data_IF_367160228379
#
_entry.id   IF_367160228379
#
_cell.length_a   1.000
_cell.length_b   1.000
_cell.length_c   1.000
_cell.angle_alpha   90.00
_cell.angle_beta   90.00
_cell.angle_gamma   90.00
#
_symmetry.space_group_name_H-M   'P 1'
#
loop_
_entity.id
_entity.type
_entity.pdbx_description
1 polymer ?
#
# COMPACT_ATOMS: atom_id res chain seq x y z
N UNK A 1 -3.88 -31.74 1.00
CA UNK A 1 -2.53 -32.18 0.30
C UNK A 1 -3.25 -33.61 -0.12
N UNK A 2 -2.87 -33.76 -1.44
CA UNK A 2 -3.09 -35.03 -2.41
C UNK A 2 -1.71 -35.65 -2.03
N UNK A 3 -1.31 -36.90 -1.76
CA UNK A 3 -0.33 -37.93 -1.97
C UNK A 3 -1.02 -38.63 -3.09
N UNK A 4 0.06 -38.70 -4.06
CA UNK A 4 -0.66 -40.17 -4.76
C UNK A 4 0.59 -40.94 -4.48
N UNK A 5 0.03 -41.98 -3.83
CA UNK A 5 1.08 -43.24 -3.70
C UNK A 5 0.91 -44.37 -5.10
N UNK A 6 1.87 -44.52 -5.71
CA UNK A 6 1.61 -45.45 -6.73
C UNK A 6 2.32 -46.83 -5.83
N UNK A 7 1.88 -47.91 -6.22
CA UNK A 7 1.71 -49.29 -5.26
C UNK A 7 2.55 -50.07 -6.53
N UNK A 8 3.37 -50.95 -6.77
CA UNK A 8 3.87 -51.68 -7.37
C UNK A 8 3.87 -52.58 -6.88
N UNK A 9 3.24 -53.89 -7.12
CA UNK A 9 3.19 -55.01 -6.68
C UNK A 9 5.07 -56.17 -6.14
N UNK A 10 5.16 -56.59 -5.25
CA UNK A 10 6.54 -57.59 -4.84
C UNK A 10 5.91 -58.97 -5.62
N UNK A 11 6.84 -59.35 -6.46
CA UNK A 11 7.17 -60.49 -6.66
C UNK A 11 8.10 -61.16 -6.43
N UNK A 12 7.53 -62.45 -5.62
CA UNK A 12 8.73 -62.97 -4.64
C UNK A 12 10.04 -63.82 -4.92
N UNK A 13 10.14 -63.85 -6.38
CA UNK A 13 11.18 -64.60 -7.00
C UNK A 13 12.11 -63.91 -7.67
N UNK A 14 12.61 -62.46 -7.76
CA UNK A 14 13.58 -61.78 -8.38
C UNK A 14 14.32 -60.85 -7.09
N UNK A 15 13.81 -60.58 -5.65
CA UNK A 15 14.39 -59.88 -4.89
C UNK A 15 14.69 -58.20 -4.95
N UNK A 16 13.58 -57.48 -5.81
CA UNK A 16 13.45 -56.29 -5.50
C UNK A 16 12.91 -55.25 -4.69
N UNK A 17 14.23 -54.69 -4.30
CA UNK A 17 13.77 -53.13 -3.63
C UNK A 17 12.31 -52.67 -3.56
N UNK A 18 12.08 -52.32 -2.47
CA UNK A 18 10.86 -51.69 -2.74
C UNK A 18 11.25 -50.27 -2.81
N UNK A 19 10.84 -49.28 -3.79
CA UNK A 19 11.29 -48.15 -4.20
C UNK A 19 10.14 -47.10 -4.01
N UNK A 20 9.78 -46.56 -2.93
CA UNK A 20 8.19 -45.97 -2.97
C UNK A 20 9.26 -44.05 -3.53
N UNK A 21 8.60 -43.96 -4.72
CA UNK A 21 8.84 -43.06 -5.68
C UNK A 21 7.89 -42.11 -5.09
N UNK A 22 7.98 -40.52 -4.16
CA UNK A 22 7.20 -40.00 -3.51
C UNK A 22 7.42 -38.88 -4.66
N UNK A 23 6.63 -38.81 -5.99
CA UNK A 23 6.90 -37.97 -7.00
C UNK A 23 5.94 -36.67 -6.29
N UNK A 24 6.81 -35.61 -5.63
CA UNK A 24 5.97 -34.12 -5.24
C UNK A 24 5.25 -33.93 -6.60
N UNK A 25 3.94 -33.55 -6.67
CA UNK A 25 3.38 -33.06 -7.80
C UNK A 25 4.79 -31.25 -8.43
N UNK A 26 5.13 -31.79 -9.36
CA UNK A 26 6.37 -30.32 -9.39
C UNK A 26 5.01 -29.32 -9.99
N UNK A 27 3.78 -29.09 -9.83
CA UNK A 27 3.20 -27.87 -10.36
C UNK A 27 3.31 -27.02 -8.62
N UNK A 28 4.20 -26.18 -8.67
CA UNK A 28 4.85 -25.04 -8.31
C UNK A 28 3.65 -23.44 -8.98
N UNK A 29 2.46 -23.97 -8.32
CA UNK A 29 2.11 -22.55 -8.35
C UNK A 29 2.83 -21.99 -7.44
N UNK A 30 3.62 -21.10 -8.25
CA UNK A 30 4.17 -20.14 -7.37
C UNK A 30 3.28 -19.04 -6.90
N UNK A 31 2.80 -19.58 -5.58
CA UNK A 31 2.04 -18.71 -4.58
C UNK A 31 2.83 -17.32 -4.74
N UNK A 32 2.15 -16.16 -5.53
CA UNK A 32 3.01 -15.11 -5.28
C UNK A 32 2.44 -14.54 -3.72
N UNK A 33 3.66 -14.41 -3.16
CA UNK A 33 3.70 -14.06 -1.42
C UNK A 33 3.65 -12.64 -1.88
N UNK A 34 2.37 -12.26 -1.16
CA UNK A 34 1.46 -10.55 -1.32
C UNK A 34 2.37 -10.05 0.24
N UNK A 35 3.02 -9.12 0.23
CA UNK A 35 3.49 -8.27 1.06
C UNK A 35 2.39 -7.10 1.99
N UNK A 36 1.35 -6.57 1.17
CA UNK A 36 0.39 -6.35 1.48
C UNK A 36 -1.06 -6.43 0.56
N UNK A 37 -2.04 -6.38 1.24
CA UNK A 37 -3.36 -6.09 0.67
C UNK A 37 -4.34 -5.76 0.84
N UNK A 38 -4.64 -4.88 0.37
CA UNK A 38 -6.08 -3.89 1.04
C UNK A 38 -7.12 -3.89 -0.35
N UNK A 39 -8.30 -3.30 0.32
CA UNK A 39 -9.69 -3.19 -0.26
C UNK A 39 -10.33 -1.95 0.07
N UNK A 40 -10.54 -0.70 -0.81
CA UNK A 40 -10.78 0.15 -0.12
C UNK A 40 -12.04 0.68 -1.35
N UNK A 41 -13.02 1.94 -0.56
CA UNK A 41 -13.37 2.19 -1.82
C UNK A 41 -13.00 3.40 -2.59
N UNK A 42 -13.35 3.51 -3.99
CA UNK A 42 -12.54 4.74 -4.81
C UNK A 42 -12.41 5.86 -3.92
N UNK A 43 -13.57 6.05 -3.72
CA UNK A 43 -14.25 7.63 -3.03
C UNK A 43 -13.20 8.12 -1.67
N UNK A 44 -12.66 6.33 -0.71
CA UNK A 44 -12.23 7.34 0.41
C UNK A 44 -10.81 7.05 0.03
N UNK A 45 -9.93 6.64 -1.06
CA UNK A 45 -8.69 6.33 -1.78
C UNK A 45 -8.45 7.75 -2.03
N UNK A 46 -9.72 8.51 -3.28
CA UNK A 46 -9.60 9.51 -3.53
C UNK A 46 -9.28 11.20 -2.52
N UNK A 47 -9.87 10.82 -1.53
CA UNK A 47 -10.01 11.74 -0.45
C UNK A 47 -8.85 11.81 -0.20
N UNK A 48 -8.37 10.58 0.16
CA UNK A 48 -6.82 10.37 1.48
C UNK A 48 -5.96 10.70 -0.15
N UNK A 49 -5.43 10.51 -1.34
CA UNK A 49 -4.62 10.72 -1.92
C UNK A 49 -4.75 12.57 -1.98
N UNK A 50 -5.68 13.39 -2.39
CA UNK A 50 -6.15 14.75 -2.35
C UNK A 50 -5.79 15.22 -1.24
N UNK A 51 -5.09 15.05 0.11
CA UNK A 51 -5.29 15.12 1.58
C UNK A 51 -3.50 15.55 1.23
N UNK A 52 -2.74 13.98 1.19
CA UNK A 52 -1.42 13.98 0.97
C UNK A 52 -0.71 14.58 0.16
N UNK A 53 -1.35 14.70 -1.32
CA UNK A 53 -0.64 15.27 -2.20
C UNK A 53 -0.45 16.62 -1.85
N UNK A 54 -0.52 17.10 -0.80
CA UNK A 54 -0.33 18.81 -0.82
C UNK A 54 1.25 18.78 -0.02
N UNK A 55 1.36 17.80 0.20
CA UNK A 55 2.89 17.44 0.75
C UNK A 55 4.07 16.88 0.34
N UNK A 56 3.55 16.66 -1.13
CA UNK A 56 4.34 15.94 -1.96
C UNK A 56 4.96 17.20 -2.50
N UNK A 57 6.42 16.88 -2.56
CA UNK A 57 6.93 18.13 -3.11
C UNK A 57 7.54 18.54 -4.76
N UNK A 58 7.07 18.78 -5.48
CA UNK A 58 6.92 19.13 -6.74
C UNK A 58 8.57 19.20 -7.66
N UNK A 59 9.15 19.33 -7.00
CA UNK A 59 11.23 19.06 -6.91
C UNK A 59 11.65 18.96 -6.04
N UNK A 60 12.63 17.31 -5.76
CA UNK A 60 13.41 16.99 -4.94
C UNK A 60 14.53 16.44 -5.12
N UNK A 61 15.48 16.54 -4.60
CA UNK A 61 16.79 15.68 -4.96
C UNK A 61 16.56 14.08 -3.87
N UNK A 62 15.64 13.80 -3.67
CA UNK A 62 15.41 12.22 -2.80
C UNK A 62 14.06 11.90 -3.42
N UNK A 63 14.06 11.15 -4.16
CA UNK A 63 12.99 10.82 -5.12
C UNK A 63 12.11 9.54 -4.01
N UNK A 64 12.70 9.46 -3.16
CA UNK A 64 11.35 8.86 -1.65
C UNK A 64 10.34 9.67 -1.31
N UNK A 65 10.91 11.26 -1.58
CA UNK A 65 9.33 12.04 -1.31
C UNK A 65 8.62 12.33 -2.35
N UNK A 66 8.85 11.93 -3.64
CA UNK A 66 7.91 11.83 -4.80
C UNK A 66 6.89 10.95 -4.38
N UNK A 67 6.84 10.35 -3.45
CA UNK A 67 6.12 9.12 -3.38
C UNK A 67 4.86 9.45 -1.98
N UNK A 68 3.72 8.49 -2.25
CA UNK A 68 3.22 8.35 -1.30
C UNK A 68 3.06 7.56 -0.29
N UNK A 69 3.51 7.37 0.99
CA UNK A 69 3.48 5.96 1.96
C UNK A 69 2.14 5.42 1.97
N UNK A 70 1.94 4.42 1.85
CA UNK A 70 0.53 3.23 2.19
C UNK A 70 1.29 2.82 3.33
N UNK A 71 0.45 2.41 4.43
CA UNK A 71 0.72 2.18 5.73
C UNK A 71 -0.40 1.23 6.40
N UNK A 72 -0.68 0.07 6.04
CA UNK A 72 -1.48 -0.81 6.09
C UNK A 72 -1.09 -1.88 7.58
N UNK A 73 0.24 -1.49 8.72
CA UNK A 73 0.79 -2.69 9.31
C UNK A 73 0.13 -2.37 10.78
N UNK A 74 -0.82 -1.66 11.02
CA UNK A 74 -1.75 -1.77 11.67
C UNK A 74 -3.10 -2.04 11.89
N UNK A 75 -3.94 -1.35 12.09
CA UNK A 75 -5.37 -2.02 11.70
C UNK A 75 -6.41 -0.48 11.02
N UNK A 76 -5.61 0.27 10.96
CA UNK A 76 -5.83 1.26 10.08
C UNK A 76 -4.96 1.99 8.93
N UNK A 77 -5.48 2.17 7.82
CA UNK A 77 -4.86 2.91 6.51
C UNK A 77 -4.39 3.79 6.38
N UNK A 78 -3.14 3.94 6.67
CA UNK A 78 -2.34 5.35 6.37
C UNK A 78 -1.52 5.87 5.28
N UNK A 79 -2.25 7.24 4.91
CA UNK A 79 -1.27 7.79 3.57
C UNK A 79 -0.60 8.62 4.87
N UNK A 80 0.74 9.01 4.35
CA UNK A 80 1.61 9.79 4.63
C UNK A 80 2.38 10.26 3.62
N UNK A 81 2.87 11.67 3.34
CA UNK A 81 3.67 12.18 2.72
C UNK A 81 4.03 13.52 3.12
N UNK A 82 5.56 13.72 2.94
CA UNK A 82 6.17 15.01 3.09
C UNK A 82 7.42 15.67 2.47
N UNK A 83 7.52 16.59 2.45
CA UNK A 83 8.78 17.86 1.80
C UNK A 83 10.05 17.92 2.85
N UNK A 84 9.91 17.27 3.77
CA UNK A 84 11.04 17.66 5.11
C UNK A 84 10.31 18.35 6.06
N UNK A 85 9.78 19.92 5.21
CA UNK A 85 9.25 21.08 5.89
C UNK A 85 7.95 20.87 6.26
N UNK A 86 6.82 20.37 5.42
CA UNK A 86 5.58 19.98 5.73
C UNK A 86 5.45 18.51 5.53
N UNK A 87 4.43 17.86 6.36
CA UNK A 87 4.14 16.47 6.20
C UNK A 87 2.95 16.16 6.78
N UNK A 88 2.23 15.88 5.85
CA UNK A 88 0.80 15.03 6.07
C UNK A 88 0.38 14.20 6.64
N UNK A 89 -0.31 13.43 7.48
CA UNK A 89 -0.63 11.89 7.08
C UNK A 89 -2.33 11.81 7.48
N UNK A 90 -3.01 11.41 6.71
CA UNK A 90 -4.55 10.72 6.96
C UNK A 90 -4.98 9.49 7.33
N UNK A 91 -5.48 9.13 7.68
CA UNK A 91 -6.37 7.73 7.81
C UNK A 91 -7.24 7.55 6.70
N UNK A 92 -7.53 6.49 6.81
CA UNK A 92 -8.78 6.01 5.09
C UNK A 92 -9.30 4.76 5.65
N UNK A 93 -10.84 4.97 5.24
CA UNK A 93 -11.72 3.80 5.79
C UNK A 93 -11.35 2.15 4.53
N UNK A 94 -11.31 1.37 4.81
CA UNK A 94 -10.94 0.02 4.12
C UNK A 94 -10.60 -1.36 4.42
N UNK A 95 -10.63 -2.34 3.67
CA UNK A 95 -10.09 -3.69 4.51
C UNK A 95 -8.78 -3.85 4.54
N UNK A 96 -8.25 -4.57 5.41
CA UNK A 96 -6.75 -4.76 5.28
C UNK A 96 -7.19 -6.54 5.26
N UNK A 97 -6.97 -6.82 3.89
CA UNK A 97 -6.55 -8.80 4.18
C UNK A 97 -4.99 -9.07 4.67
N UNK A 98 -4.09 -8.38 3.86
CA UNK A 98 -2.71 -8.54 4.31
C UNK A 98 -1.82 -7.02 4.61
N UNK A 99 -1.24 -7.07 6.03
CA UNK A 99 -0.86 -6.27 6.46
C UNK A 99 0.44 -5.64 5.72
N UNK A 100 0.91 -4.17 5.77
CA UNK A 100 2.33 -4.27 5.14
C UNK A 100 2.47 -2.37 4.72
N UNK A 101 3.20 -2.24 4.14
CA UNK A 101 3.78 -1.21 3.53
C UNK A 101 4.19 -0.86 2.66
N UNK A 102 3.73 0.36 1.48
CA UNK A 102 4.61 0.74 0.10
C UNK A 102 4.60 2.58 0.08
N UNK A 103 5.38 2.33 -0.45
CA UNK A 103 5.63 4.16 -1.17
C UNK A 103 5.97 4.03 -2.70
N UNK A 104 4.52 4.38 -3.12
CA UNK A 104 3.96 4.33 -4.40
C UNK A 104 4.11 5.88 -4.79
N UNK A 105 4.51 6.26 -6.63
CA UNK A 105 4.64 7.66 -6.94
C UNK A 105 3.40 8.44 -6.97
N UNK A 106 3.35 9.45 -6.09
CA UNK A 106 2.31 10.36 -5.95
C UNK A 106 1.68 10.63 -7.09
N UNK A 107 2.21 11.22 -8.05
CA UNK A 107 1.55 11.58 -9.56
C UNK A 107 0.64 10.18 -10.27
N UNK A 108 1.53 9.39 -10.24
CA UNK A 108 1.11 8.13 -11.07
C UNK A 108 0.32 7.35 -10.52
N UNK A 109 -0.19 7.72 -9.21
CA UNK A 109 -0.92 6.93 -8.14
C UNK A 109 -2.48 8.03 -7.84
N UNK A 110 -2.30 8.67 -7.76
CA UNK A 110 -3.19 9.89 -8.06
C UNK A 110 -3.91 9.53 -9.40
N UNK A 111 -3.40 9.75 -10.51
CA UNK A 111 -3.93 9.54 -11.74
C UNK A 111 -4.53 8.39 -11.68
N UNK A 112 -4.58 7.62 -11.41
CA UNK A 112 -4.58 5.88 -12.08
C UNK A 112 -6.16 5.89 -10.65
N UNK A 113 -6.23 6.43 -9.30
CA UNK A 113 -7.30 6.88 -8.67
C UNK A 113 -8.67 7.84 -9.26
N UNK A 114 -8.15 8.74 -10.00
CA UNK A 114 -9.00 9.49 -10.27
C UNK A 114 -9.36 8.81 -11.16
N UNK A 115 -9.15 8.34 -12.16
CA UNK A 115 -9.62 7.29 -13.77
C UNK A 115 -10.47 6.08 -13.56
N UNK A 116 -10.24 5.67 -12.12
CA UNK A 116 -10.62 4.40 -11.89
C UNK A 116 -12.49 4.59 -12.07
N UNK A 117 -13.13 3.52 -11.99
CA UNK A 117 -14.64 3.56 -11.96
C UNK A 117 -14.73 3.60 -10.63
N UNK A 118 -16.12 4.10 -9.90
CA UNK A 118 -16.51 4.32 -8.65
C UNK A 118 -16.97 2.98 -7.86
N UNK A 119 -16.09 2.35 -7.61
CA UNK A 119 -16.00 0.93 -7.05
C UNK A 119 -15.22 0.69 -5.82
N UNK A 120 -15.09 -0.52 -5.78
CA UNK A 120 -14.31 -0.46 -4.67
C UNK A 120 -12.93 -0.81 -5.37
N UNK A 121 -11.44 -0.72 -4.99
CA UNK A 121 -10.25 -0.73 -5.57
C UNK A 121 -9.40 -1.58 -4.47
N UNK A 122 -9.11 -3.16 -5.57
CA UNK A 122 -7.90 -3.77 -4.37
C UNK A 122 -6.17 -3.14 -5.07
N UNK A 123 -6.05 -3.84 -3.92
CA UNK A 123 -4.20 -3.05 -4.30
C UNK A 123 -3.48 -4.03 -3.77
N UNK A 124 -2.23 -4.53 -4.34
CA UNK A 124 -1.99 -5.57 -3.92
C UNK A 124 -0.82 -5.27 -4.39
N UNK A 125 0.66 -5.90 -3.21
CA UNK A 125 1.99 -5.75 -3.27
C UNK A 125 2.47 -6.95 -3.25
N UNK A 126 3.65 -7.42 -4.44
CA UNK A 126 4.25 -8.66 -4.34
C UNK A 126 5.72 -8.32 -3.76
N UNK A 127 6.40 -9.61 -3.52
CA UNK A 127 7.56 -9.42 -2.90
C UNK A 127 8.86 -8.38 -3.68
N UNK A 128 8.33 -8.32 -4.77
CA UNK A 128 9.52 -7.38 -5.59
C UNK A 128 9.12 -5.66 -5.49
N UNK A 129 8.13 -5.31 -4.59
CA UNK A 129 7.64 -4.13 -4.64
C UNK A 129 6.76 -3.68 -5.90
N UNK A 130 6.51 -4.71 -6.68
CA UNK A 130 5.32 -4.66 -7.73
C UNK A 130 3.80 -4.15 -6.92
N UNK A 131 3.10 -2.97 -7.49
CA UNK A 131 1.43 -2.88 -6.81
C UNK A 131 0.97 -3.10 -7.79
N UNK A 132 0.19 -4.09 -7.89
CA UNK A 132 -1.06 -4.24 -8.56
C UNK A 132 -2.77 -3.47 -8.20
N UNK A 133 -3.18 -2.39 -8.95
CA UNK A 133 -4.18 -1.85 -8.50
C UNK A 133 -5.64 -2.61 -9.26
N UNK A 134 -6.49 -3.05 -9.06
CA UNK A 134 -7.27 -3.22 -9.89
C UNK A 134 -8.99 -2.48 -9.29
N UNK A 135 -9.70 -2.30 -10.27
CA UNK A 135 -10.63 -2.18 -10.12
C UNK A 135 -12.01 -2.49 -11.21
N UNK A 136 -12.97 -3.27 -10.94
CA UNK A 136 -13.44 -4.19 -11.85
C UNK A 136 -12.93 -4.81 -13.39
N UNK A 137 -13.01 -4.25 -14.52
CA UNK A 137 -12.21 -4.55 -15.40
C UNK A 137 -10.75 -3.91 -15.41
N UNK A 138 -10.92 -2.59 -15.10
CA UNK A 138 -9.05 -1.82 -14.79
C UNK A 138 -8.01 -2.62 -13.77
N UNK A 139 -7.28 -2.72 -14.55
CA UNK A 139 -5.92 -3.51 -13.88
C UNK A 139 -4.50 -2.48 -14.25
N UNK A 140 -4.09 -2.12 -13.61
CA UNK A 140 -2.69 -1.05 -13.65
C UNK A 140 -1.47 -1.64 -12.36
N UNK A 141 -0.74 -2.15 -13.25
CA UNK A 141 0.58 -2.41 -12.74
C UNK A 141 1.34 -1.27 -12.38
N UNK A 142 1.96 -0.60 -10.91
CA UNK A 142 2.82 -0.08 -10.98
C UNK A 142 4.33 -0.19 -9.81
N UNK A 143 5.55 0.06 -10.15
CA UNK A 143 6.55 -0.22 -9.38
C UNK A 143 6.55 0.73 -7.89
N UNK A 144 6.42 -0.04 -6.51
CA UNK A 144 6.74 0.62 -5.65
C UNK A 144 8.40 0.65 -4.82
N UNK A 145 8.18 1.39 -3.78
CA UNK A 145 9.62 1.87 -3.11
C UNK A 145 8.88 0.87 -1.57
N UNK A 146 10.19 0.36 -0.92
CA UNK A 146 10.12 0.08 0.24
C UNK A 146 9.24 1.06 1.04
N UNK A 147 8.17 1.02 1.64
CA UNK A 147 7.78 1.71 2.85
C UNK A 147 9.41 1.99 4.14
N UNK A 148 9.73 0.85 4.33
CA UNK A 148 10.84 1.68 5.32
C UNK A 148 12.32 2.33 4.83
N UNK A 149 12.21 2.99 3.72
CA UNK A 149 13.12 3.74 3.24
C UNK A 149 11.93 4.93 3.24
N UNK A 150 10.84 5.11 3.54
CA UNK A 150 10.16 6.65 3.89
C UNK A 150 10.65 6.99 5.20
N UNK A 151 11.00 7.95 5.12
CA UNK A 151 10.92 8.64 6.62
C UNK A 151 9.80 9.30 7.40
N UNK A 152 9.60 8.78 8.43
CA UNK A 152 8.37 8.93 8.73
C UNK A 152 8.28 10.13 9.60
N UNK A 153 6.81 10.75 10.18
CA UNK A 153 7.05 12.44 10.77
C UNK A 153 7.37 11.88 11.94
N UNK A 154 7.60 12.98 12.84
CA UNK A 154 8.33 12.69 14.58
C UNK A 154 6.93 12.57 15.16
N UNK A 155 7.27 11.76 16.08
CA UNK A 155 6.20 11.75 16.69
C UNK A 155 6.00 13.09 17.61
N UNK A 156 4.54 13.51 17.80
CA UNK A 156 4.53 14.41 18.84
C UNK A 156 3.61 14.09 19.79
N UNK A 157 4.26 14.63 21.10
CA UNK A 157 3.82 14.33 22.00
C UNK A 157 2.85 15.54 22.34
N UNK A 158 1.08 15.32 22.72
CA UNK A 158 -0.12 16.03 22.77
C UNK A 158 -0.02 16.94 24.18
N UNK A 159 1.31 16.76 25.01
CA UNK A 159 0.51 16.78 26.30
C UNK A 159 0.14 18.47 26.26
N UNK A 160 0.79 19.46 25.33
CA UNK A 160 0.43 21.11 25.32
C UNK A 160 -0.35 21.49 23.88
N UNK A 161 -1.57 20.86 23.94
CA UNK A 161 -2.18 21.38 22.67
C UNK A 161 -2.94 22.56 23.32
N UNK A 162 -3.29 23.06 22.15
CA UNK A 162 -4.41 24.15 22.27
C UNK A 162 -5.86 23.59 21.35
N UNK A 163 -7.16 23.83 21.85
CA UNK A 163 -7.99 23.06 21.06
C UNK A 163 -8.72 24.09 20.53
N UNK A 164 -9.10 24.32 18.90
CA UNK A 164 -9.96 25.60 18.18
C UNK A 164 -10.89 24.57 17.77
N UNK A 165 -11.94 25.24 17.56
CA UNK A 165 -13.34 24.51 16.59
C UNK A 165 -12.31 24.65 14.71
N UNK A 166 -12.87 24.31 14.24
CA UNK A 166 -12.90 23.93 13.01
C UNK A 166 -13.11 25.15 12.21
N UNK A 167 -14.39 25.37 12.64
CA UNK A 167 -14.64 26.99 11.89
C UNK A 167 -14.02 28.12 12.22
N UNK A 168 -13.81 28.38 13.78
CA UNK A 168 -12.67 29.29 14.03
C UNK A 168 -11.34 29.51 13.62
N UNK A 169 -10.95 28.63 13.87
CA UNK A 169 -9.71 27.91 12.40
C UNK A 169 -9.36 28.97 11.28
N UNK A 170 -10.62 28.18 10.19
CA UNK A 170 -10.71 28.58 9.07
C UNK A 170 -10.99 29.96 8.89
N UNK A 171 -11.77 30.78 10.07
CA UNK A 171 -11.98 31.97 9.62
C UNK A 171 -10.72 32.82 9.85
N UNK A 172 -9.95 32.28 11.21
CA UNK A 172 -8.05 32.93 11.49
C UNK A 172 -7.75 33.17 10.15
N UNK A 173 -7.36 31.82 9.32
CA UNK A 173 -6.37 31.58 7.92
C UNK A 173 -7.54 32.90 6.95
N UNK A 174 -8.60 32.37 6.86
CA UNK A 174 -9.13 33.59 5.90
C UNK A 174 -8.99 34.91 5.89
N UNK A 175 -8.62 35.83 7.50
CA UNK A 175 -8.12 36.78 8.18
C UNK A 175 -6.65 37.24 7.49
N UNK A 176 -6.01 36.45 7.41
CA UNK A 176 -4.99 36.71 7.68
C UNK A 176 -3.91 35.94 6.05
N UNK A 177 -4.68 35.05 5.59
CA UNK A 177 -4.06 34.67 4.09
C UNK A 177 -3.86 35.69 3.33
N UNK A 178 -4.40 36.75 2.94
CA UNK A 178 -3.86 38.16 2.49
C UNK A 178 -2.55 38.42 2.72
N UNK A 179 -1.92 38.29 3.62
CA UNK A 179 -0.92 39.29 4.34
C UNK A 179 0.41 38.44 4.29
N UNK A 180 0.50 36.91 3.69
CA UNK A 180 1.44 35.87 2.78
C UNK A 180 1.55 36.55 2.03
N UNK A 181 3.76 36.10 1.89
CA UNK A 181 3.95 36.67 0.73
C UNK A 181 3.87 35.49 -0.69
N UNK A 182 3.66 36.41 -1.56
CA UNK A 182 3.74 35.04 -2.83
C UNK A 182 5.02 34.67 -3.26
N UNK A 183 5.66 33.88 -2.68
CA UNK A 183 6.93 32.96 -3.80
C UNK A 183 6.66 32.83 -4.97
#
# INVERSE_FOLDING_TARGET
MGYTQIHIPYDDDYGFFNIIIIIKPLFHRKEVIHIMKLICPKAELLKGVNIVMKAVPSKTTMPILECILIDASTNNIKFTSNDMELGIETIIEGNIEEKGSIALDAKIFSDIIRKLPDNDVTIITDENLNTLITCEKAKFNIPGKSGEDFSYLPFIEKTDCIRVSQFTLKEIIRQTIFSIAAN
#
